data_IF_211172216194
#
_entry.id   IF_211172216194
#
_cell.length_a   1.000
_cell.length_b   1.000
_cell.length_c   1.000
_cell.angle_alpha   90.00
_cell.angle_beta   90.00
_cell.angle_gamma   90.00
#
_symmetry.space_group_name_H-M   'P 1'
#
loop_
_entity.id
_entity.type
_entity.pdbx_description
1 polymer ?
#
# COMPACT_ATOMS: atom_id res chain seq x y z
N UNK A 1 2.43 -47.30 10.74
CA UNK A 1 2.40 -46.21 9.80
C UNK A 1 1.69 -44.92 10.54
N UNK A 2 2.28 -44.17 11.04
CA UNK A 2 1.29 -42.78 10.91
C UNK A 2 3.07 -41.19 10.52
N UNK A 3 2.88 -40.47 9.40
CA UNK A 3 3.23 -39.31 9.33
C UNK A 3 2.06 -38.04 9.16
N UNK A 4 1.83 -37.84 10.50
CA UNK A 4 1.13 -36.73 10.40
C UNK A 4 1.40 -35.38 11.73
N UNK A 5 2.50 -35.19 11.60
CA UNK A 5 2.99 -33.83 11.85
C UNK A 5 3.30 -32.70 10.93
N UNK A 6 3.07 -32.78 9.67
CA UNK A 6 3.69 -32.02 8.56
C UNK A 6 2.95 -30.78 8.05
N UNK A 7 1.97 -31.09 8.59
CA UNK A 7 0.74 -30.02 8.01
C UNK A 7 0.31 -28.28 8.93
N UNK A 8 0.07 -28.82 10.42
CA UNK A 8 0.31 -28.15 11.01
C UNK A 8 1.06 -27.03 11.15
N UNK A 9 2.75 -27.09 10.76
CA UNK A 9 3.76 -25.99 11.69
C UNK A 9 3.97 -25.35 9.80
N UNK A 10 3.54 -25.91 8.78
CA UNK A 10 3.87 -25.07 7.46
C UNK A 10 2.21 -24.07 7.08
N UNK A 11 1.18 -24.88 7.92
CA UNK A 11 0.15 -23.63 8.09
C UNK A 11 0.79 -22.31 9.14
N UNK A 12 1.45 -22.25 10.11
CA UNK A 12 1.47 -21.08 10.74
C UNK A 12 2.54 -20.55 10.40
N UNK A 13 3.47 -21.51 9.69
CA UNK A 13 4.52 -20.24 9.10
C UNK A 13 3.56 -19.20 8.14
N UNK A 14 3.13 -20.16 6.78
CA UNK A 14 2.18 -18.93 6.26
C UNK A 14 1.78 -17.72 6.29
N UNK A 15 0.96 -18.17 7.69
CA UNK A 15 0.25 -17.25 8.69
C UNK A 15 0.79 -15.86 9.19
N UNK A 16 1.63 -16.22 9.76
CA UNK A 16 3.23 -15.45 9.97
C UNK A 16 3.36 -14.32 8.68
N UNK A 17 4.27 -15.11 8.06
CA UNK A 17 4.55 -14.39 6.66
C UNK A 17 3.37 -13.42 6.49
N UNK A 18 2.54 -13.71 6.31
CA UNK A 18 0.68 -12.78 5.59
C UNK A 18 1.02 -11.93 6.41
N UNK A 19 0.87 -11.65 7.85
CA UNK A 19 0.69 -10.98 9.10
C UNK A 19 1.71 -9.86 8.74
N UNK A 20 2.62 -9.92 8.47
CA UNK A 20 4.33 -9.86 8.11
C UNK A 20 4.07 -8.58 7.22
N UNK A 21 3.29 -9.22 6.17
CA UNK A 21 3.17 -8.82 4.53
C UNK A 21 1.92 -7.83 4.81
N UNK A 22 1.27 -7.53 5.53
CA UNK A 22 0.06 -7.22 5.67
C UNK A 22 0.04 -5.84 6.80
N UNK A 23 0.93 -6.31 7.53
CA UNK A 23 1.79 -4.92 8.42
C UNK A 23 2.36 -4.09 7.36
N UNK A 24 3.51 -4.60 7.10
CA UNK A 24 4.49 -3.74 6.11
C UNK A 24 4.01 -3.18 5.18
N UNK A 25 2.31 -3.76 4.59
CA UNK A 25 1.61 -2.83 3.04
C UNK A 25 0.75 -1.90 3.70
N UNK A 26 0.58 -1.73 5.39
CA UNK A 26 -0.10 -0.91 6.18
C UNK A 26 0.52 0.28 6.44
N UNK A 27 2.09 0.19 6.96
CA UNK A 27 2.45 0.70 7.55
C UNK A 27 3.21 1.44 6.75
N UNK A 28 4.23 1.31 5.87
CA UNK A 28 4.97 1.39 4.48
C UNK A 28 4.94 1.26 2.81
N UNK A 29 3.85 1.29 2.43
CA UNK A 29 2.82 1.67 1.31
C UNK A 29 2.83 2.78 1.22
N UNK A 30 3.26 3.40 0.10
CA UNK A 30 3.91 4.81 -0.32
C UNK A 30 2.02 5.07 -0.89
N UNK A 31 1.79 6.37 -0.73
CA UNK A 31 0.23 6.79 -1.30
C UNK A 31 0.06 7.41 -2.78
N UNK A 32 -0.56 6.90 -3.59
CA UNK A 32 -0.30 6.75 -4.99
C UNK A 32 -2.03 8.06 -5.45
N UNK A 33 -0.79 9.24 -5.41
CA UNK A 33 -1.72 10.25 -6.65
C UNK A 33 -1.64 10.20 -7.90
N UNK A 34 -2.82 10.91 -8.32
CA UNK A 34 -2.58 11.85 -9.84
C UNK A 34 -0.99 12.53 -9.78
N UNK A 35 0.12 11.95 -10.73
CA UNK A 35 1.06 12.61 -10.93
C UNK A 35 1.24 14.57 -11.03
N UNK A 36 1.79 15.24 -10.39
CA UNK A 36 1.99 16.14 -10.06
C UNK A 36 1.15 16.71 -9.29
N UNK A 37 -0.02 16.72 -8.06
CA UNK A 37 -1.03 16.80 -7.36
C UNK A 37 -0.99 15.82 -6.10
N UNK A 38 0.37 15.35 -5.93
CA UNK A 38 0.77 14.76 -4.46
C UNK A 38 0.56 15.67 -3.63
N UNK A 39 0.75 17.36 -3.74
CA UNK A 39 0.32 18.08 -2.47
C UNK A 39 -0.50 18.31 -2.66
N UNK A 40 -1.64 17.65 -3.13
CA UNK A 40 -3.30 18.44 -3.09
C UNK A 40 -3.63 17.48 -1.66
N UNK A 41 -3.23 16.16 -0.92
CA UNK A 41 -3.45 15.65 0.01
C UNK A 41 -2.59 15.98 0.80
N UNK A 42 -3.75 16.45 1.81
CA UNK A 42 -3.16 17.03 3.50
C UNK A 42 -3.14 15.84 4.07
N UNK A 43 -2.88 16.12 5.60
CA UNK A 43 -2.87 15.58 6.31
C UNK A 43 -4.34 14.43 6.73
N UNK A 44 -4.92 15.28 6.56
CA UNK A 44 -6.48 14.27 7.21
C UNK A 44 -6.79 13.29 5.84
N UNK A 45 -6.04 13.36 4.52
CA UNK A 45 -6.20 11.89 4.03
C UNK A 45 -5.35 11.46 3.88
N UNK A 46 -4.27 11.53 4.41
CA UNK A 46 -3.14 10.65 5.27
C UNK A 46 -3.83 9.44 6.24
N UNK A 47 -4.13 10.39 6.90
CA UNK A 47 -4.45 9.49 7.95
C UNK A 47 -5.43 8.65 8.11
N UNK A 48 -6.78 9.31 7.20
CA UNK A 48 -7.77 8.27 6.90
C UNK A 48 -7.18 7.31 5.77
N UNK A 49 -6.10 7.49 4.79
CA UNK A 49 -5.80 6.01 4.42
C UNK A 49 -5.10 5.10 5.18
N UNK A 50 -3.96 5.60 6.27
CA UNK A 50 -3.43 4.99 7.15
C UNK A 50 -4.77 4.05 8.19
N UNK A 51 -5.46 4.56 8.33
CA UNK A 51 -6.74 4.01 9.30
C UNK A 51 -7.63 3.06 8.05
N UNK A 52 -7.81 3.10 7.15
CA UNK A 52 -8.08 2.61 6.28
C UNK A 52 -7.37 1.01 5.55
N UNK A 53 -6.13 1.48 5.85
CA UNK A 53 -5.04 0.15 5.10
C UNK A 53 -5.35 -0.91 6.57
N UNK A 54 -4.82 0.14 7.85
CA UNK A 54 -4.83 -0.96 9.33
C UNK A 54 -6.24 -1.71 9.20
N UNK A 55 -7.49 -1.26 8.82
CA UNK A 55 -8.65 -2.34 8.74
C UNK A 55 -8.85 -2.97 7.67
N UNK A 56 -8.24 -2.86 6.52
CA UNK A 56 -7.99 -4.11 5.21
C UNK A 56 -7.12 -4.49 4.44
N UNK A 57 -5.87 -4.26 5.50
CA UNK A 57 -4.49 -4.76 5.14
C UNK A 57 -4.55 -5.96 4.47
N UNK A 58 -5.37 -6.83 5.80
CA UNK A 58 -5.14 -8.59 5.27
C UNK A 58 -5.57 -9.06 4.48
N UNK A 59 -6.83 -7.89 3.93
CA UNK A 59 -7.78 -8.76 3.06
C UNK A 59 -7.14 -7.98 1.33
N UNK A 60 -7.03 -7.05 1.70
CA UNK A 60 -5.83 -6.25 0.46
C UNK A 60 -4.92 -6.80 0.01
N UNK A 61 -4.42 -7.77 0.56
CA UNK A 61 -3.08 -8.70 0.91
C UNK A 61 -3.32 -9.94 -0.21
N UNK A 62 -4.72 -10.23 0.68
CA UNK A 62 -4.67 -11.51 -0.08
C UNK A 62 -5.52 -11.67 -1.43
N UNK A 63 -5.98 -10.19 -1.43
CA UNK A 63 -6.92 -10.49 -2.99
C UNK A 63 -5.83 -9.42 -3.76
N UNK A 64 -4.87 -8.92 -3.67
CA UNK A 64 -3.99 -8.06 -4.66
C UNK A 64 -4.24 -6.66 -4.62
N UNK A 65 -4.92 -5.87 -4.03
CA UNK A 65 -5.84 -4.64 -4.23
C UNK A 65 -5.88 -4.06 -3.04
N UNK A 66 -6.26 -2.39 -3.72
CA UNK A 66 -6.00 -1.35 -2.78
C UNK A 66 -7.27 -1.49 -1.88
N UNK A 67 -7.27 -0.46 -0.58
CA UNK A 67 -8.46 -0.08 -0.45
C UNK A 67 -9.52 1.26 -1.10
N UNK A 68 -10.91 1.28 -0.80
CA UNK A 68 -11.45 2.13 -1.85
C UNK A 68 -10.81 3.97 -1.38
N UNK A 69 -10.11 3.90 -0.05
CA UNK A 69 -10.28 5.29 0.09
C UNK A 69 -9.24 5.63 -0.44
N UNK A 70 -8.22 4.29 -1.08
CA UNK A 70 -7.09 5.20 -1.88
C UNK A 70 -7.25 4.99 -3.59
N UNK A 71 -8.41 4.62 -3.74
CA UNK A 71 -8.92 4.82 -5.16
C UNK A 71 -9.28 5.99 -4.77
N UNK A 72 -9.93 6.53 -4.37
CA UNK A 72 -11.01 7.26 -3.77
C UNK A 72 -9.91 9.15 -3.98
N UNK A 73 -9.03 8.76 -2.69
CA UNK A 73 -7.40 9.88 -2.84
C UNK A 73 -7.10 9.74 -4.33
N UNK A 74 -6.85 8.65 -5.01
CA UNK A 74 -6.28 8.94 -6.32
C UNK A 74 -7.38 9.76 -7.35
N UNK A 75 -8.75 9.45 -7.44
CA UNK A 75 -9.52 10.03 -8.84
C UNK A 75 -9.67 11.27 -7.78
N UNK A 76 -9.51 11.34 -6.25
CA UNK A 76 -9.60 13.35 -6.44
C UNK A 76 -8.83 14.04 -6.72
N UNK A 77 -7.32 13.37 -6.73
CA UNK A 77 -6.71 14.14 -7.47
C UNK A 77 -6.50 14.22 -8.56
N UNK A 78 -6.74 12.91 -9.22
CA UNK A 78 -6.87 12.82 -10.61
C UNK A 78 -7.92 14.32 -11.21
N UNK A 79 -9.19 14.50 -10.49
CA UNK A 79 -10.08 15.09 -11.11
C UNK A 79 -10.23 16.81 -10.98
N UNK A 80 -9.46 16.87 -10.25
CA UNK A 80 -8.10 18.56 -9.81
C UNK A 80 -7.63 18.35 -11.36
N UNK A 81 -6.54 17.76 -12.07
CA UNK A 81 -5.88 17.50 -13.41
C UNK A 81 -6.60 17.66 -14.57
N UNK A 82 -7.93 16.74 -14.50
CA UNK A 82 -8.83 16.53 -15.85
C UNK A 82 -9.93 16.20 -15.18
N UNK A 83 -10.83 16.96 -16.20
CA UNK A 83 -12.17 16.25 -16.49
C UNK A 83 -12.37 14.42 -16.45
N UNK A 84 -13.25 14.18 -15.30
CA UNK A 84 -13.74 12.61 -15.92
C UNK A 84 -15.03 12.20 -16.99
N UNK A 85 -14.97 11.20 -17.73
CA UNK A 85 -15.64 10.82 -17.86
C UNK A 85 -16.82 10.13 -17.44
N UNK A 86 -18.14 9.71 -17.98
CA UNK A 86 -19.41 9.63 -17.21
C UNK A 86 -18.81 8.40 -16.68
N UNK A 87 -18.29 7.40 -16.44
CA UNK A 87 -18.16 6.23 -15.98
C UNK A 87 -16.92 6.37 -14.48
N UNK A 88 -15.64 7.51 -14.83
CA UNK A 88 -15.04 7.82 -13.70
C UNK A 88 -15.75 9.11 -13.40
N UNK A 89 -16.43 9.90 -13.41
CA UNK A 89 -17.46 10.52 -12.57
C UNK A 89 -18.43 9.68 -12.10
N UNK A 90 -19.23 8.80 -12.13
CA UNK A 90 -20.15 8.35 -11.29
C UNK A 90 -18.99 7.55 -10.21
N UNK A 91 -17.84 6.42 -10.22
CA UNK A 91 -17.05 5.77 -9.50
C UNK A 91 -16.66 6.95 -8.37
N UNK A 92 -16.13 8.35 -8.79
CA UNK A 92 -15.69 8.85 -7.81
C UNK A 92 -17.04 9.98 -6.79
N UNK A 93 -17.87 9.86 -7.46
CA UNK A 93 -18.94 10.62 -6.75
C UNK A 93 -19.39 8.91 -5.59
N UNK A 94 -19.81 7.57 -6.09
CA UNK A 94 -19.96 6.93 -5.47
C UNK A 94 -18.87 6.47 -4.49
N UNK A 95 -17.94 7.10 -4.61
CA UNK A 95 -16.95 6.56 -3.43
C UNK A 95 -17.11 7.67 -2.49
N UNK A 96 -17.16 8.89 -2.97
CA UNK A 96 -17.23 10.41 -2.23
C UNK A 96 -18.67 10.43 -1.38
N UNK A 97 -19.98 9.92 -1.90
CA UNK A 97 -21.14 9.77 -1.26
C UNK A 97 -20.39 8.19 0.07
N UNK A 98 -19.93 7.51 -0.25
CA UNK A 98 -19.49 6.44 1.04
C UNK A 98 -18.54 6.95 1.75
N UNK A 99 -17.68 7.75 1.79
CA UNK A 99 -16.79 8.28 2.92
C UNK A 99 -17.16 9.40 3.22
N UNK A 100 -17.99 10.47 2.90
CA UNK A 100 -18.59 11.81 2.91
C UNK A 100 -19.92 12.19 2.89
N UNK A 101 -20.62 10.98 2.90
CA UNK A 101 -22.00 10.79 2.57
C UNK A 101 -22.82 11.67 4.10
N UNK A 102 -22.22 12.04 4.92
CA UNK A 102 -22.62 12.99 6.44
C UNK A 102 -21.78 14.23 6.03
N UNK A 103 -21.38 14.85 5.09
CA UNK A 103 -21.18 16.13 4.79
C UNK A 103 -22.56 16.15 3.59
N UNK A 104 -22.65 15.88 3.09
CA UNK A 104 -23.75 15.28 2.31
C UNK A 104 -25.53 15.86 2.41
N UNK A 105 -25.86 14.83 3.54
CA UNK A 105 -26.73 15.32 4.31
C UNK A 105 -26.98 17.03 4.69
N UNK A 106 -26.37 17.67 4.46
CA UNK A 106 -26.18 18.91 4.58
C UNK A 106 -26.68 20.03 3.28
N UNK A 107 -26.87 18.99 2.32
CA UNK A 107 -26.92 20.19 1.12
C UNK A 107 -28.19 19.47 0.30
N UNK A 108 -29.12 20.38 0.93
CA UNK A 108 -30.40 20.43 0.13
C UNK A 108 -31.00 19.77 -1.21
N UNK A 109 -30.08 19.84 -2.36
CA UNK A 109 -30.11 19.15 -3.34
C UNK A 109 -29.20 18.09 -3.97
N UNK A 110 -29.04 17.39 -2.41
CA UNK A 110 -27.82 15.93 -2.94
C UNK A 110 -28.86 14.88 -3.00
N UNK A 111 -29.99 14.74 -2.58
CA UNK A 111 -30.99 13.75 -2.24
C UNK A 111 -31.33 13.17 -3.48
N UNK A 112 -31.16 14.85 -4.74
CA UNK A 112 -31.83 13.76 -6.05
C UNK A 112 -31.07 13.44 -7.23
N UNK A 113 -29.58 13.58 -6.28
CA UNK A 113 -28.64 12.96 -7.29
C UNK A 113 -28.25 11.40 -6.99
N UNK A 114 -28.65 10.28 -6.89
CA UNK A 114 -28.74 9.40 -6.76
C UNK A 114 -27.33 8.83 -7.37
N UNK A 115 -26.13 9.11 -6.83
CA UNK A 115 -24.98 8.62 -7.28
C UNK A 115 -24.74 7.04 -7.16
N UNK A 116 -26.04 6.73 -7.47
CA UNK A 116 -26.42 5.15 -7.86
C UNK A 116 -25.14 3.96 -7.15
N UNK A 117 -25.97 3.01 -7.37
CA UNK A 117 -25.39 1.85 -7.70
C UNK A 117 -24.40 1.73 -8.85
N UNK A 118 -23.28 1.29 -9.04
CA UNK A 118 -22.27 1.19 -9.70
C UNK A 118 -22.49 0.04 -10.87
N UNK A 119 -22.99 0.32 -11.77
CA UNK A 119 -23.24 -0.88 -12.48
C UNK A 119 -21.74 -1.60 -13.30
N UNK A 120 -22.56 -2.96 -13.28
CA UNK A 120 -20.83 -4.23 -13.40
C UNK A 120 -19.73 -4.01 -13.59
N UNK A 121 -19.81 -2.97 -15.38
CA UNK A 121 -18.69 -2.33 -15.43
C UNK A 121 -17.95 -1.82 -14.89
N UNK A 122 -18.51 -0.11 -13.95
CA UNK A 122 -18.02 0.33 -13.19
C UNK A 122 -17.37 -0.05 -12.23
N UNK A 123 -17.99 -1.29 -11.85
CA UNK A 123 -17.53 -1.77 -10.23
C UNK A 123 -15.94 -3.15 -11.26
N UNK A 124 -16.54 -2.82 -12.10
CA UNK A 124 -14.99 -3.98 -12.62
C UNK A 124 -13.80 -2.58 -12.80
N UNK A 125 -14.57 -1.61 -13.65
CA UNK A 125 -13.05 -0.31 -13.60
C UNK A 125 -12.44 -0.11 -12.21
N UNK A 126 -13.26 0.23 -11.35
CA UNK A 126 -12.55 -0.08 -10.20
C UNK A 126 -12.14 -0.69 -9.21
N UNK A 127 -12.59 -1.66 -10.16
CA UNK A 127 -11.73 -3.79 -8.98
C UNK A 127 -9.97 -3.00 -9.50
N UNK A 128 -10.70 -2.82 -11.17
CA UNK A 128 -9.31 -2.69 -11.85
C UNK A 128 -8.25 -1.43 -11.31
N UNK A 129 -8.15 -0.25 -11.55
CA UNK A 129 -7.96 0.85 -10.84
C UNK A 129 -7.38 0.55 -9.19
N UNK A 130 -7.84 -0.08 -8.35
CA UNK A 130 -7.44 -0.27 -7.19
C UNK A 130 -6.94 -1.84 -7.28
N UNK A 131 -6.48 -2.30 -8.28
CA UNK A 131 -5.62 -3.55 -8.42
C UNK A 131 -4.00 -2.76 -9.13
N UNK A 132 -4.20 -1.76 -9.97
CA UNK A 132 -3.34 -0.81 -10.43
C UNK A 132 -2.46 -0.03 -9.17
N UNK A 133 -3.36 0.47 -8.69
CA UNK A 133 -2.80 1.19 -7.12
C UNK A 133 -2.01 0.39 -6.38
N UNK A 134 -2.54 -0.82 -5.96
CA UNK A 134 -1.67 -2.55 -5.16
C UNK A 134 -0.49 -2.14 -5.77
N UNK A 135 -0.48 -2.51 -6.91
CA UNK A 135 0.46 -3.18 -8.05
C UNK A 135 1.48 -2.57 -7.96
N UNK A 136 1.60 -0.69 -8.05
CA UNK A 136 2.24 0.13 -8.15
C UNK A 136 2.53 0.64 -6.38
N UNK A 137 2.25 0.26 -5.38
CA UNK A 137 2.42 0.08 -3.92
C UNK A 137 3.48 -0.98 -3.87
N UNK A 138 2.98 -1.90 -4.01
CA UNK A 138 3.95 -2.97 -3.93
C UNK A 138 5.06 -3.02 -4.60
N UNK A 139 5.27 -2.72 -5.95
CA UNK A 139 6.64 -2.52 -7.11
C UNK A 139 7.76 -1.69 -5.92
N UNK A 140 7.23 -0.40 -5.11
CA UNK A 140 7.89 0.38 -4.34
C UNK A 140 8.34 -0.04 -3.12
N UNK A 141 7.41 -0.78 -2.13
CA UNK A 141 7.61 -1.74 -1.33
C UNK A 141 9.08 -2.64 -1.84
N UNK A 142 8.62 -3.23 -2.57
CA UNK A 142 10.06 -4.43 -3.14
C UNK A 142 11.16 -3.26 -3.23
N UNK A 143 11.29 -2.65 -4.10
CA UNK A 143 12.39 -1.71 -4.49
C UNK A 143 12.99 -1.46 -3.21
N UNK A 144 12.50 -0.81 -1.92
CA UNK A 144 12.54 -0.57 -0.70
C UNK A 144 13.35 -1.42 -0.20
N UNK A 145 13.27 -2.93 -0.10
CA UNK A 145 13.35 -3.94 0.43
C UNK A 145 14.20 -4.62 -0.09
N UNK A 146 14.85 -4.03 -1.45
CA UNK A 146 16.06 -4.67 -2.06
C UNK A 146 17.29 -3.75 -2.10
N UNK A 147 16.59 -2.29 -1.88
CA UNK A 147 17.87 -1.59 -1.53
C UNK A 147 18.47 -1.63 0.21
N UNK A 148 17.22 -1.55 1.01
CA UNK A 148 17.96 -2.22 1.99
C UNK A 148 18.86 -3.65 2.39
N UNK A 149 18.22 -4.72 1.51
CA UNK A 149 19.21 -5.55 1.86
C UNK A 149 20.76 -5.35 1.29
N UNK A 150 21.04 -4.47 0.29
CA UNK A 150 22.03 -4.37 -0.61
C UNK A 150 22.93 -3.24 0.04
N UNK A 151 22.27 -2.53 1.34
CA UNK A 151 22.92 -1.90 1.65
C UNK A 151 23.53 -2.31 2.85
N UNK A 152 23.09 -3.20 3.71
CA UNK A 152 23.07 -4.45 4.38
C UNK A 152 24.49 -5.18 4.27
N UNK A 153 24.27 -5.54 2.98
CA UNK A 153 25.74 -6.04 2.45
C UNK A 153 26.53 -5.34 2.17
N UNK A 154 26.39 -4.17 1.90
CA UNK A 154 27.58 -3.42 2.19
C UNK A 154 28.44 -3.08 3.10
N UNK A 155 27.72 -2.85 4.31
CA UNK A 155 28.09 -2.94 5.64
C UNK A 155 28.62 -3.61 6.20
N UNK A 156 28.33 -4.83 6.22
CA UNK A 156 28.67 -5.91 6.51
C UNK A 156 30.01 -6.41 6.12
N UNK A 157 30.59 -6.15 4.55
CA UNK A 157 31.73 -6.29 3.77
C UNK A 157 32.66 -5.03 4.12
N UNK A 158 31.99 -3.92 4.42
CA UNK A 158 33.40 -2.67 5.05
C UNK A 158 33.96 -3.39 6.07
N UNK A 159 32.84 -3.91 6.87
CA UNK A 159 33.25 -3.97 8.62
C UNK A 159 33.83 -5.36 8.78
N UNK A 160 33.97 -6.00 7.77
CA UNK A 160 34.79 -7.43 7.87
C UNK A 160 36.26 -6.52 7.24
N UNK A 161 36.32 -6.25 6.57
CA UNK A 161 37.53 -5.66 5.84
C UNK A 161 38.00 -4.51 6.62
N UNK A 162 37.62 -4.10 7.56
CA UNK A 162 38.47 -3.04 8.94
C UNK A 162 38.99 -4.04 9.60
N UNK A 163 37.82 -5.12 10.15
CA UNK A 163 38.24 -6.21 11.15
C UNK A 163 39.48 -7.30 10.70
N UNK A 164 39.65 -7.36 9.42
CA UNK A 164 40.99 -8.38 8.74
C UNK A 164 42.11 -7.40 8.70
N UNK A 165 42.10 -5.93 8.68
CA UNK A 165 42.25 -4.77 8.64
C UNK A 165 43.74 -4.65 9.77
N UNK A 166 42.62 -4.69 10.94
CA UNK A 166 43.72 -4.46 12.26
C UNK A 166 44.39 -5.46 13.10
N UNK A 167 44.21 -6.75 12.17
CA UNK A 167 44.86 -8.07 12.99
C UNK A 167 46.09 -8.10 12.65
N UNK A 168 47.00 -7.53 11.30
CA UNK A 168 48.01 -7.73 11.06
C UNK A 168 48.72 -7.19 11.43
N UNK A 169 48.77 -6.40 12.48
CA UNK A 169 49.95 -5.21 12.94
C UNK A 169 50.37 -5.29 14.29
N UNK A 170 50.01 -6.33 15.09
CA UNK A 170 50.70 -7.02 16.60
C UNK A 170 51.44 -8.11 16.49
N UNK A 171 52.26 -8.09 15.14
CA UNK A 171 52.80 -9.68 15.29
C UNK A 171 54.29 -9.34 14.31
N UNK A 172 55.07 -8.21 15.19
CA UNK A 172 56.73 -8.51 14.76
C UNK A 172 57.43 -7.01 16.37
N UNK A 173 57.92 -7.83 17.69
CA UNK A 173 59.16 -6.87 17.77
C UNK A 173 59.62 -7.84 18.65
N UNK A 174 60.33 -9.17 18.29
CA UNK A 174 61.72 -10.11 19.08
C UNK A 174 62.85 -9.43 18.66
N UNK A 175 63.12 -8.77 19.47
CA UNK A 175 64.37 -8.92 20.34
C UNK A 175 64.97 -7.43 20.85
#
# INVERSE_FOLDING_TARGET
>A
MSKRGGSSRKRKSNNAQLAEKAFLYAEKAPVIAYPGWESALNCHFMDLIAHYRICEARWCINNEIATEYEAFTYLYTASLATPFDREWYRIYFHLFKKFYGHLLSKMDDWDEWDGGELSDYEKQLLIDLRKWIFKKQMRVLSQMQKQRQMRKQRQGKSEAEQEKGEGVETGEVRE
#
